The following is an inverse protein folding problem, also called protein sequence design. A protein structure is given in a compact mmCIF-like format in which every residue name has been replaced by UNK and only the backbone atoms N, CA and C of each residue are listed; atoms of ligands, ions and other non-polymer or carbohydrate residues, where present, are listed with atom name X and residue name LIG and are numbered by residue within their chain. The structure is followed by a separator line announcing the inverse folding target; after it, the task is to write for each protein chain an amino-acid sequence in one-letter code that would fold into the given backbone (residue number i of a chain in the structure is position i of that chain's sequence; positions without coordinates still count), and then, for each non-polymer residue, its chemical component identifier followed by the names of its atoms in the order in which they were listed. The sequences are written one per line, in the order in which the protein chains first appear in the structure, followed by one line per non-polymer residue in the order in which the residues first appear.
data_IF_868992430365
#
_entry.id   IF_868992430365
#
_cell.length_a   1.000
_cell.length_b   1.000
_cell.length_c   1.000
_cell.angle_alpha   90.00
_cell.angle_beta   90.00
_cell.angle_gamma   90.00
#
_symmetry.space_group_name_H-M   'P 1'
#
loop_
_entity.id
_entity.type
_entity.pdbx_description
1 polymer ?
#
# COMPACT_ATOMS: atom_id res chain seq x y z
N UNK A 1 -0.92 -13.45 18.15
CA UNK A 1 0.24 -13.17 17.15
C UNK A 1 -1.05 -13.19 15.58
N UNK A 2 -1.14 -11.87 14.63
CA UNK A 2 -1.92 -12.26 13.77
C UNK A 2 -0.78 -12.87 12.78
N UNK A 3 -1.73 -13.60 11.88
CA UNK A 3 -1.45 -13.87 10.87
C UNK A 3 -0.72 -12.99 9.62
N UNK A 4 -0.22 -13.46 8.71
CA UNK A 4 0.05 -12.63 7.43
C UNK A 4 -0.73 -12.57 6.97
N UNK A 5 -2.25 -12.87 6.16
CA UNK A 5 -3.28 -12.81 5.86
C UNK A 5 -4.37 -11.85 6.69
N UNK A 6 -4.16 -12.24 7.91
CA UNK A 6 -5.09 -11.05 8.57
C UNK A 6 -4.52 -9.55 8.69
N UNK A 7 -2.83 -9.61 8.84
CA UNK A 7 -2.39 -8.20 8.52
C UNK A 7 -2.66 -7.89 7.46
N UNK A 8 -2.27 -8.14 6.49
CA UNK A 8 -2.73 -7.72 4.97
C UNK A 8 -4.27 -7.27 4.80
N UNK A 9 -4.89 -8.09 4.97
CA UNK A 9 -6.52 -8.00 5.09
C UNK A 9 -6.81 -6.81 6.05
N UNK A 10 -6.16 -6.25 7.33
CA UNK A 10 -6.21 -5.30 8.00
C UNK A 10 -6.34 -4.36 7.08
N UNK A 11 -4.54 -4.40 6.49
CA UNK A 11 -3.61 -3.31 6.06
C UNK A 11 -4.79 -2.48 4.73
N UNK A 12 -5.59 -3.82 3.92
CA UNK A 12 -6.16 -3.46 2.73
C UNK A 12 -7.15 -2.57 3.03
N UNK A 13 -8.30 -3.12 4.03
CA UNK A 13 -9.63 -2.61 4.75
C UNK A 13 -9.65 -1.08 5.48
N UNK A 14 -8.48 -0.86 6.17
CA UNK A 14 -8.06 0.25 7.04
C UNK A 14 -7.70 1.67 5.79
N UNK A 15 -6.84 1.23 4.69
CA UNK A 15 -6.73 2.18 3.03
C UNK A 15 -7.99 2.32 2.99
N UNK A 16 -8.97 1.28 2.80
CA UNK A 16 -9.90 1.75 1.74
C UNK A 16 -10.95 2.93 2.82
N UNK A 17 -10.76 2.70 3.88
CA UNK A 17 -11.60 3.41 4.93
C UNK A 17 -10.89 5.00 5.17
N UNK A 18 -9.83 5.27 4.45
CA UNK A 18 -8.98 6.19 5.03
C UNK A 18 -8.18 6.74 6.49
N UNK A 19 -8.38 5.15 6.61
CA UNK A 19 -7.72 5.25 7.82
C UNK A 19 -6.22 4.81 8.19
N UNK A 20 -5.72 5.76 7.43
CA UNK A 20 -3.72 5.60 7.40
C UNK A 20 -3.16 5.61 9.07
N UNK A 21 -3.35 6.56 9.81
CA UNK A 21 -2.99 6.46 11.01
C UNK A 21 -3.11 5.15 11.88
N UNK A 22 -4.35 4.59 11.91
CA UNK A 22 -4.83 3.26 12.66
C UNK A 22 -3.99 2.15 12.15
N UNK A 23 -3.64 2.31 10.04
CA UNK A 23 -3.30 1.05 9.59
C UNK A 23 -1.66 1.24 9.96
N UNK A 24 -0.98 2.32 9.97
CA UNK A 24 0.41 2.61 10.57
C UNK A 24 0.76 1.80 11.86
N UNK A 25 -0.30 2.21 12.87
CA UNK A 25 -0.26 1.54 14.24
C UNK A 25 0.10 0.36 14.43
N UNK A 26 -1.13 -0.43 13.56
CA UNK A 26 -1.87 -1.62 13.65
C UNK A 26 -0.29 -2.41 12.78
N UNK A 27 -0.30 -2.19 11.89
CA UNK A 27 0.15 -3.06 10.93
C UNK A 27 1.37 -2.91 10.40
N UNK A 28 2.35 -2.08 10.28
CA UNK A 28 3.65 -1.50 10.26
C UNK A 28 4.60 -1.98 11.85
N UNK A 29 5.57 -2.25 10.94
CA UNK A 29 6.97 -2.63 11.93
C UNK A 29 7.47 -1.26 12.04
N UNK A 30 7.77 -1.01 13.33
CA UNK A 30 8.59 0.79 13.22
C UNK A 30 9.69 1.06 12.62
N UNK A 31 10.42 -0.33 12.36
CA UNK A 31 11.48 -0.33 10.98
C UNK A 31 11.54 -0.62 9.58
N UNK A 32 10.39 -0.27 9.33
CA UNK A 32 9.32 -0.99 7.91
C UNK A 32 10.20 0.31 6.49
N UNK A 33 10.84 -1.04 5.69
CA UNK A 33 11.02 -0.45 4.74
C UNK A 33 10.22 -0.37 3.61
N UNK A 34 10.31 0.68 2.59
CA UNK A 34 9.09 1.01 1.76
C UNK A 34 10.29 1.56 0.38
N UNK A 35 10.09 0.52 -0.60
CA UNK A 35 10.46 1.07 -1.50
C UNK A 35 9.16 1.64 -2.96
N UNK A 36 9.67 2.62 -3.34
CA UNK A 36 8.41 2.94 -4.31
C UNK A 36 9.19 3.46 -5.46
N UNK A 37 8.38 3.97 -7.11
CA UNK A 37 8.95 4.54 -7.97
C UNK A 37 10.27 5.66 -7.76
N UNK A 38 9.95 6.36 -6.55
CA UNK A 38 10.37 7.29 -6.76
C UNK A 38 11.62 7.40 -5.27
N UNK A 39 11.57 6.48 -4.66
CA UNK A 39 12.66 6.75 -3.48
C UNK A 39 12.54 5.14 -2.66
N UNK A 40 13.30 5.31 -1.64
CA UNK A 40 13.34 4.80 -0.46
C UNK A 40 13.03 5.32 0.26
N UNK A 41 12.23 4.99 1.29
CA UNK A 41 11.76 5.15 2.72
C UNK A 41 12.01 4.68 4.15
N UNK A 42 12.06 4.82 5.13
CA UNK A 42 11.97 4.04 6.15
C UNK A 42 11.78 4.07 7.78
N UNK A 43 10.53 3.42 8.23
CA UNK A 43 10.03 3.58 9.30
C UNK A 43 8.64 3.92 9.30
N UNK A 44 7.64 4.47 10.65
CA UNK A 44 6.60 5.12 9.84
C UNK A 44 6.15 6.65 9.63
N UNK A 45 7.29 7.48 9.67
CA UNK A 45 7.15 8.42 8.80
C UNK A 45 7.64 8.28 7.42
N UNK A 46 8.50 7.19 6.92
CA UNK A 46 8.75 7.00 5.59
C UNK A 46 6.96 6.48 4.96
N UNK A 47 6.36 5.66 6.12
CA UNK A 47 5.15 5.57 5.13
C UNK A 47 4.16 6.69 4.94
N UNK A 48 4.18 7.55 5.54
CA UNK A 48 3.51 8.67 5.94
C UNK A 48 4.03 9.97 4.49
N UNK A 49 5.08 9.72 4.54
CA UNK A 49 5.93 10.50 2.96
C UNK A 49 5.27 9.70 1.76
N UNK A 50 5.28 8.29 1.60
CA UNK A 50 4.89 7.64 0.28
C UNK A 50 3.40 7.66 0.28
N UNK A 51 2.68 7.60 1.68
CA UNK A 51 0.86 8.10 1.44
C UNK A 51 1.26 9.24 1.14
N UNK A 52 1.60 10.33 1.46
CA UNK A 52 1.39 11.73 0.97
C UNK A 52 1.71 11.59 -0.55
N UNK A 53 2.64 10.83 -1.00
CA UNK A 53 3.67 11.45 -2.77
C UNK A 53 1.98 10.53 -3.51
N UNK A 54 1.66 9.28 -3.03
CA UNK A 54 0.66 8.65 -3.94
C UNK A 54 -0.57 9.80 -3.40
N UNK A 55 -1.15 9.95 -2.20
CA UNK A 55 -2.14 11.59 -2.56
C UNK A 55 -2.26 12.57 -3.53
N UNK A 56 -1.19 12.93 -3.54
CA UNK A 56 -0.48 14.07 -4.37
C UNK A 56 -0.98 13.68 -6.15
N UNK A 57 -0.39 12.16 -6.21
CA UNK A 57 -0.20 11.91 -7.76
C UNK A 57 -1.80 11.09 -8.11
N UNK A 58 -2.65 10.76 -6.87
CA UNK A 58 -3.45 9.66 -7.01
C UNK A 58 -5.06 10.87 -6.81
N UNK A 59 -4.61 11.19 -5.89
CA UNK A 59 -5.61 12.26 -5.31
C UNK A 59 -6.37 11.32 -4.53
N UNK A 60 -7.90 11.91 -4.70
CA UNK A 60 -9.28 11.30 -4.09
C UNK A 60 -9.80 10.09 -5.08
N UNK A 61 -8.86 9.49 -5.99
CA UNK A 61 -9.35 8.59 -7.17
C UNK A 61 -9.64 7.00 -6.00
N UNK A 62 -10.81 6.61 -6.90
CA UNK A 62 -11.53 5.20 -5.80
C UNK A 62 -10.30 4.15 -6.14
N UNK A 63 -9.70 3.16 -5.47
CA UNK A 63 -9.49 2.29 -5.34
C UNK A 63 -10.06 0.70 -5.59
N UNK A 64 -9.82 0.38 -6.58
CA UNK A 64 -10.05 -1.20 -6.87
C UNK A 64 -9.24 -2.17 -6.78
N UNK A 65 -9.14 -2.96 -5.60
CA UNK A 65 -8.21 -4.32 -5.45
C UNK A 65 -8.71 -5.69 -6.15
N UNK A 66 -7.60 -5.74 -7.35
CA UNK A 66 -8.18 -6.51 -8.41
C UNK A 66 -8.01 -8.12 -8.26
N UNK A 67 -6.54 -7.94 -7.56
CA UNK A 67 -6.18 -9.27 -7.39
C UNK A 67 -5.42 -9.21 -5.74
N UNK A 68 -5.14 -10.34 -4.76
CA UNK A 68 -4.11 -10.35 -3.87
C UNK A 68 -3.97 -11.96 -4.12
N UNK A 69 -2.60 -12.11 -3.41
CA UNK A 69 -2.32 -13.49 -3.19
C UNK A 69 -1.30 -13.52 -1.63
N UNK A 70 -1.24 -14.29 -1.09
CA UNK A 70 -0.85 -14.43 0.23
C UNK A 70 -0.04 -15.86 -0.05
N UNK A 71 1.33 -16.10 0.44
CA UNK A 71 2.05 -17.16 0.86
C UNK A 71 3.00 -16.82 1.58
N UNK A 72 3.07 -17.26 2.63
CA UNK A 72 4.26 -17.41 3.94
C UNK A 72 4.27 -16.58 4.70
N UNK A 73 5.44 -15.86 4.57
CA UNK A 73 5.29 -14.19 5.23
C UNK A 73 4.99 -13.09 4.46
N UNK A 74 4.47 -14.08 2.28
CA UNK A 74 4.72 -12.63 1.79
C UNK A 74 3.45 -12.82 1.17
N UNK A 75 3.18 -11.58 0.56
CA UNK A 75 1.39 -10.96 0.08
C UNK A 75 1.69 -10.24 -1.08
N UNK A 76 0.54 -9.91 -2.17
CA UNK A 76 0.88 -9.43 -3.48
C UNK A 76 -0.63 -8.73 -3.56
N UNK A 77 -0.44 -7.64 -4.49
CA UNK A 77 -1.45 -7.01 -4.59
C UNK A 77 -1.24 -6.01 -5.74
N UNK A 78 -2.25 -6.34 -6.78
CA UNK A 78 -2.43 -5.30 -7.76
C UNK A 78 -3.55 -4.69 -7.63
N UNK A 79 -3.56 -3.11 -8.49
CA UNK A 79 -5.05 -2.44 -7.72
C UNK A 79 -4.81 -1.19 -9.46
N UNK A 80 -6.07 -0.95 -9.47
CA UNK A 80 -6.25 0.11 -10.59
C UNK A 80 -7.15 1.76 -9.65
N UNK A 81 -6.66 2.20 -9.91
CA UNK A 81 -7.73 3.83 -9.78
C UNK A 81 -7.97 4.71 -10.91
N UNK A 82 -8.92 5.59 -10.62
CA UNK A 82 -9.34 6.21 -11.71
C UNK A 82 -10.31 7.65 -11.31
N UNK A 83 -10.33 8.43 -12.00
CA UNK A 83 -11.17 9.79 -11.79
C UNK A 83 -11.34 10.23 -13.15
N UNK A 84 -12.09 11.28 -12.80
CA UNK A 84 -12.28 12.07 -14.73
C UNK A 84 -11.45 12.32 -15.56
N UNK A 85 -10.00 12.24 -15.07
CA UNK A 85 -8.85 12.88 -16.14
C UNK A 85 -7.63 12.03 -15.95
N UNK A 86 -7.97 11.06 -14.59
CA UNK A 86 -6.23 9.98 -14.79
C UNK A 86 -6.83 9.02 -14.55
N UNK A 87 -5.66 8.20 -14.63
CA UNK A 87 -6.43 7.02 -14.48
C UNK A 87 -4.32 5.81 -14.21
N UNK A 88 -4.69 5.16 -13.12
CA UNK A 88 -3.70 3.89 -12.97
C UNK A 88 -4.01 2.33 -13.25
N UNK A 89 -3.58 1.64 -13.87
CA UNK A 89 -3.86 0.93 -14.51
C UNK A 89 -2.57 -0.49 -14.34
N UNK A 90 -2.17 -0.31 -13.75
CA UNK A 90 -0.62 -1.11 -13.44
C UNK A 90 -0.44 -1.19 -11.74
N UNK A 91 -1.31 -0.69 -10.61
CA UNK A 91 -0.14 -0.57 -9.38
C UNK A 91 -0.29 -2.15 -8.72
N UNK A 92 0.99 -2.13 -8.07
CA UNK A 92 1.49 -3.62 -7.76
C UNK A 92 2.03 -2.90 -7.24
N UNK A 93 1.34 -3.88 -5.18
CA UNK A 93 1.96 -3.81 -4.19
C UNK A 93 3.08 -5.34 -3.72
N UNK A 94 3.83 -5.48 -3.31
CA UNK A 94 4.48 -6.40 -2.80
C UNK A 94 4.39 -6.09 -1.35
N UNK A 95 5.09 -7.33 -0.32
CA UNK A 95 4.40 -7.16 1.38
C UNK A 95 5.30 -8.23 1.75
N UNK A 96 6.64 -7.53 2.69
CA UNK A 96 6.73 -9.02 3.61
C UNK A 96 6.49 -8.76 4.77
N UNK A 97 5.34 -9.62 5.78
CA UNK A 97 4.84 -9.36 6.80
C UNK A 97 5.70 -10.74 7.88
N UNK A 98 5.83 -9.84 9.30
CA UNK A 98 6.41 -10.69 9.85
C UNK A 98 6.29 -10.61 10.95
N UNK A 99 6.09 -11.56 12.42
CA UNK A 99 5.54 -11.58 13.47
C UNK A 99 4.25 -10.33 13.81
N UNK A 100 3.85 -10.34 12.64
CA UNK A 100 2.24 -9.30 12.95
C UNK A 100 2.54 -8.16 12.61
N UNK A 101 3.53 -7.65 11.81
CA UNK A 101 3.87 -6.66 11.21
C UNK A 101 4.21 -6.78 9.83
N UNK A 102 4.26 -5.46 9.24
CA UNK A 102 4.81 -5.21 7.71
C UNK A 102 5.85 -4.66 8.16
N UNK A 103 7.24 -5.44 7.77
CA UNK A 103 8.57 -5.06 7.40
C UNK A 103 9.09 -4.65 6.39
N UNK A 104 8.61 -5.00 5.18
CA UNK A 104 8.68 -4.29 3.81
C UNK A 104 7.30 -3.85 2.51
N UNK A 105 7.62 -3.19 2.04
CA UNK A 105 6.70 -3.18 1.15
C UNK A 105 7.02 -2.21 -0.04
N UNK A 106 6.49 -3.03 -1.25
CA UNK A 106 7.25 -2.28 -2.85
C UNK A 106 5.69 -1.90 -3.27
N UNK A 107 5.47 -0.17 -3.86
CA UNK A 107 4.69 0.11 -4.57
C UNK A 107 5.12 0.40 -5.71
N UNK A 108 4.32 -0.05 -6.79
CA UNK A 108 4.76 0.09 -8.22
C UNK A 108 3.31 1.01 -8.91
N UNK A 109 3.43 2.55 -9.64
CA UNK A 109 2.51 2.47 -10.27
C UNK A 109 2.93 3.70 -11.06
N UNK A 110 1.78 3.92 -12.41
CA UNK A 110 2.08 5.02 -13.53
C UNK A 110 0.95 5.93 -13.52
N UNK A 111 0.71 6.74 -13.00
CA UNK A 111 -0.46 8.09 -13.47
C UNK A 111 -0.41 8.28 -14.96
N UNK A 112 -1.50 8.12 -15.65
CA UNK A 112 -1.53 8.68 -17.01
C UNK A 112 -2.67 9.50 -17.52
N UNK A 113 -2.61 10.45 -17.71
CA UNK A 113 -4.17 11.13 -18.90
C UNK A 113 -5.15 10.14 -19.19
N UNK A 114 -5.92 10.19 -19.05
CA UNK A 114 -7.32 9.46 -19.16
C UNK A 114 -7.98 10.04 -20.27
N UNK A 115 -7.94 9.79 -21.50
CA UNK A 115 -8.43 9.97 -22.89
C UNK A 115 -10.11 9.75 -23.03
#
# INVERSE_FOLDING_TARGET
MRTTTEVFEDHLARRLAGDLEGDIKENYSENVIFLTGTGAFEGHDGVRKSASELAEYVGDMPYEYNHTLVKGDYAFLEWTAKDKGRVVRDGADGFVIKDGKIVLQTIHYTVADKE
#
